data_IF_294985175212
#
_entry.id   IF_294985175212
#
_cell.length_a   1.000
_cell.length_b   1.000
_cell.length_c   1.000
_cell.angle_alpha   90.00
_cell.angle_beta   90.00
_cell.angle_gamma   90.00
#
_symmetry.space_group_name_H-M   'P 1'
#
loop_
_entity.id
_entity.type
_entity.pdbx_description
1 polymer ?
#
# COMPACT_ATOMS: atom_id res chain seq x y z
N UNK A 1 1.55 -82.69 -48.23
CA UNK A 1 2.70 -83.00 -47.25
C UNK A 1 3.73 -82.19 -47.59
N UNK A 2 4.69 -81.49 -46.33
CA UNK A 2 5.81 -80.54 -46.74
C UNK A 2 5.34 -79.26 -46.17
N UNK A 3 5.21 -78.70 -44.98
CA UNK A 3 6.26 -78.82 -43.85
C UNK A 3 6.51 -77.23 -44.42
N UNK A 4 6.18 -76.27 -43.30
CA UNK A 4 6.63 -74.69 -43.68
C UNK A 4 7.67 -74.28 -43.07
N UNK A 5 8.64 -73.32 -43.28
CA UNK A 5 9.41 -72.96 -42.60
C UNK A 5 9.05 -71.52 -42.31
N UNK A 6 8.45 -71.29 -41.39
CA UNK A 6 8.53 -69.83 -40.81
C UNK A 6 9.99 -69.39 -40.52
N UNK A 7 10.23 -68.02 -40.62
CA UNK A 7 11.36 -67.16 -40.63
C UNK A 7 11.44 -66.59 -39.28
N UNK A 8 12.27 -66.71 -38.06
CA UNK A 8 12.30 -65.78 -36.65
C UNK A 8 12.02 -64.38 -37.44
N UNK A 9 10.64 -63.48 -36.70
CA UNK A 9 11.00 -62.15 -36.54
C UNK A 9 12.02 -61.87 -35.34
N UNK A 10 12.87 -61.29 -35.63
CA UNK A 10 13.81 -60.72 -34.47
C UNK A 10 12.69 -59.43 -34.05
N UNK A 11 12.09 -59.98 -33.00
CA UNK A 11 12.16 -58.73 -31.59
C UNK A 11 13.37 -58.12 -31.20
N UNK A 12 13.39 -56.86 -31.93
CA UNK A 12 14.32 -56.13 -31.58
C UNK A 12 13.65 -55.49 -30.34
N UNK A 13 14.36 -56.32 -28.89
CA UNK A 13 13.98 -55.65 -27.99
C UNK A 13 14.72 -54.05 -27.46
N UNK A 14 13.95 -53.14 -28.17
CA UNK A 14 13.72 -51.55 -28.00
C UNK A 14 13.83 -51.73 -26.02
N UNK A 15 15.05 -51.58 -25.72
CA UNK A 15 15.51 -50.96 -24.31
C UNK A 15 14.69 -49.52 -24.31
N UNK A 16 13.92 -49.24 -23.20
CA UNK A 16 12.63 -48.57 -22.79
C UNK A 16 14.62 -47.64 -22.86
N UNK A 17 14.17 -46.03 -23.43
CA UNK A 17 14.79 -44.52 -23.63
C UNK A 17 14.70 -44.55 -22.24
N UNK A 18 15.68 -44.13 -21.31
CA UNK A 18 16.12 -43.73 -19.82
C UNK A 18 15.01 -42.33 -20.16
N UNK A 19 13.99 -42.34 -19.27
CA UNK A 19 12.99 -40.68 -19.46
C UNK A 19 14.51 -39.89 -19.19
N UNK A 20 14.82 -38.97 -19.49
CA UNK A 20 15.78 -37.98 -19.76
C UNK A 20 15.87 -37.31 -18.41
N UNK A 21 16.92 -37.08 -18.00
CA UNK A 21 16.61 -36.24 -16.39
C UNK A 21 16.08 -35.44 -16.92
N UNK A 22 16.63 -34.52 -17.69
CA UNK A 22 16.07 -32.87 -17.87
C UNK A 22 14.25 -33.14 -18.01
N UNK A 23 13.89 -34.07 -18.62
CA UNK A 23 12.20 -34.26 -18.72
C UNK A 23 11.84 -34.66 -17.32
N UNK A 24 12.44 -34.97 -16.63
CA UNK A 24 11.82 -34.96 -15.42
C UNK A 24 12.01 -34.15 -14.59
N UNK A 25 12.81 -33.59 -14.52
CA UNK A 25 13.31 -32.07 -13.95
C UNK A 25 11.89 -31.01 -14.61
N UNK A 26 11.70 -31.31 -15.76
CA UNK A 26 10.89 -30.02 -16.35
C UNK A 26 9.51 -30.24 -15.99
N UNK A 27 8.83 -31.96 -16.08
CA UNK A 27 7.90 -32.14 -15.32
C UNK A 27 7.51 -31.88 -13.68
N UNK A 28 8.40 -32.17 -13.26
CA UNK A 28 8.55 -31.71 -11.89
C UNK A 28 8.11 -30.69 -11.35
N UNK A 29 8.93 -29.77 -12.32
CA UNK A 29 8.36 -27.55 -12.32
C UNK A 29 7.34 -28.03 -12.53
N UNK A 30 6.88 -27.93 -13.23
CA UNK A 30 5.69 -28.11 -14.37
C UNK A 30 4.74 -28.65 -13.27
N UNK A 31 4.50 -29.34 -12.72
CA UNK A 31 3.68 -30.00 -11.58
C UNK A 31 3.42 -29.53 -10.27
N UNK A 32 4.85 -28.28 -9.88
CA UNK A 32 5.17 -27.73 -8.30
C UNK A 32 4.69 -26.23 -9.03
N UNK A 33 4.44 -25.73 -10.53
CA UNK A 33 4.26 -24.75 -10.49
C UNK A 33 2.35 -24.37 -10.83
N UNK A 34 1.84 -25.91 -11.11
CA UNK A 34 0.88 -25.99 -11.43
C UNK A 34 0.02 -25.97 -9.99
N UNK A 35 0.50 -26.82 -8.82
CA UNK A 35 0.37 -27.09 -7.55
C UNK A 35 0.16 -25.39 -6.80
N UNK A 36 1.25 -24.70 -6.85
CA UNK A 36 1.02 -23.07 -6.34
C UNK A 36 0.17 -22.49 -6.74
N UNK A 37 -0.20 -22.48 -8.08
CA UNK A 37 -1.08 -21.43 -8.90
C UNK A 37 -2.59 -21.95 -7.89
N UNK A 38 -2.79 -23.64 -7.80
CA UNK A 38 -3.95 -24.06 -7.38
C UNK A 38 -3.96 -23.83 -5.62
N UNK A 39 -2.83 -24.02 -4.94
CA UNK A 39 -3.07 -23.62 -3.90
C UNK A 39 -3.53 -22.03 -4.01
N UNK A 40 -2.85 -20.83 -4.62
CA UNK A 40 -3.22 -19.92 -4.08
C UNK A 40 -4.53 -19.57 -4.40
N UNK A 41 -5.28 -19.96 -5.34
CA UNK A 41 -6.67 -19.52 -5.15
C UNK A 41 -7.76 -20.04 -4.10
N UNK A 42 -6.82 -21.11 -3.55
CA UNK A 42 -7.79 -21.71 -2.40
C UNK A 42 -7.05 -20.84 -0.97
N UNK A 43 -5.78 -20.30 -1.04
CA UNK A 43 -5.44 -19.98 0.10
C UNK A 43 -6.16 -18.19 0.13
N UNK A 44 -6.47 -17.59 -0.85
CA UNK A 44 -7.25 -16.64 -1.63
C UNK A 44 -8.43 -16.56 -1.76
N UNK A 45 -8.96 -17.65 -2.08
CA UNK A 45 -10.72 -17.75 -2.37
C UNK A 45 -11.38 -16.85 -1.88
N UNK A 46 -11.46 -16.25 -0.36
CA UNK A 46 -12.61 -15.50 0.34
C UNK A 46 -12.17 -13.50 -0.87
N UNK A 47 -11.11 -13.46 -0.72
CA UNK A 47 -10.17 -11.87 -1.31
C UNK A 47 -10.15 -12.01 -2.52
N UNK A 48 -10.69 -13.47 -3.72
CA UNK A 48 -10.29 -13.41 -4.77
C UNK A 48 -12.02 -12.88 -5.18
N UNK A 49 -12.84 -13.71 -4.55
CA UNK A 49 -14.37 -13.26 -5.12
C UNK A 49 -14.87 -12.03 -4.82
N UNK A 50 -14.66 -11.74 -3.47
CA UNK A 50 -15.18 -9.78 -3.42
C UNK A 50 -14.50 -9.11 -4.05
N UNK A 51 -15.63 -7.84 -4.85
CA UNK A 51 -14.89 -6.96 -5.55
C UNK A 51 -13.92 -6.47 -4.69
N UNK A 52 -12.53 -6.05 -5.32
CA UNK A 52 -11.98 -5.10 -4.79
C UNK A 52 -12.46 -3.59 -4.47
N UNK A 53 -12.09 -3.03 -3.42
CA UNK A 53 -12.55 -1.64 -2.73
C UNK A 53 -11.79 -0.54 -4.32
N UNK A 54 -10.36 -0.98 -4.94
CA UNK A 54 -9.81 -0.15 -5.25
C UNK A 54 -9.46 -1.15 -6.68
N UNK A 55 -9.41 -0.83 -7.60
CA UNK A 55 -9.27 -1.83 -8.54
C UNK A 55 -7.90 -1.63 -9.33
N UNK A 56 -7.15 -2.41 -10.06
CA UNK A 56 -6.03 -2.20 -10.56
C UNK A 56 -6.05 -0.89 -11.33
N UNK A 57 -7.23 -0.79 -12.11
CA UNK A 57 -7.44 0.29 -13.69
C UNK A 57 -7.30 1.37 -12.54
N UNK A 58 -8.29 1.59 -11.24
CA UNK A 58 -8.17 2.56 -10.79
C UNK A 58 -7.11 2.98 -10.04
N UNK A 59 -6.51 2.09 -9.59
CA UNK A 59 -4.90 2.11 -9.02
C UNK A 59 -3.80 2.66 -10.09
N UNK A 60 -3.96 2.34 -11.03
CA UNK A 60 -3.13 2.65 -12.09
C UNK A 60 -3.62 4.47 -12.59
N UNK A 61 -4.79 5.01 -12.50
CA UNK A 61 -5.58 6.55 -12.18
C UNK A 61 -4.44 7.04 -11.11
N UNK A 62 -5.08 6.67 -9.98
CA UNK A 62 -3.62 6.87 -8.75
C UNK A 62 -2.22 7.59 -9.13
N UNK A 63 -1.43 6.97 -10.42
CA UNK A 63 -0.35 6.90 -10.64
C UNK A 63 -0.12 8.14 -11.55
N UNK A 64 -1.23 8.02 -12.54
CA UNK A 64 -1.61 9.18 -12.88
C UNK A 64 -2.31 10.60 -12.57
N UNK A 65 -1.94 10.83 -10.63
CA UNK A 65 -2.91 11.61 -10.15
C UNK A 65 -4.55 11.74 -10.72
N UNK A 66 -5.27 10.60 -11.04
CA UNK A 66 -6.37 10.95 -11.67
C UNK A 66 -7.29 10.59 -10.16
N UNK A 67 -8.76 10.87 -10.52
CA UNK A 67 -9.56 10.07 -9.15
C UNK A 67 -9.57 9.00 -9.74
N UNK A 68 -9.93 7.42 -8.53
CA UNK A 68 -9.89 6.59 -8.90
C UNK A 68 -11.35 6.12 -9.43
N UNK A 69 -12.21 4.97 -10.71
CA UNK A 69 -13.43 4.80 -10.79
C UNK A 69 -13.21 3.78 -9.90
N UNK A 70 -14.81 3.56 -9.93
CA UNK A 70 -15.47 2.72 -9.02
C UNK A 70 -15.22 1.48 -10.24
N UNK A 71 -15.85 0.27 -8.80
CA UNK A 71 -16.09 -1.25 -9.60
C UNK A 71 -16.44 -1.40 -10.70
N UNK A 72 -16.49 -1.90 -11.69
CA UNK A 72 -16.86 -2.24 -13.03
C UNK A 72 -17.11 -3.62 -13.02
N UNK A 73 -17.96 -4.81 -12.71
CA UNK A 73 -17.86 -6.48 -13.29
C UNK A 73 -17.13 -6.34 -14.74
N UNK A 74 -17.66 -5.64 -15.47
CA UNK A 74 -17.36 -5.81 -16.86
C UNK A 74 -15.66 -4.92 -17.75
N UNK A 75 -15.59 -3.82 -16.97
CA UNK A 75 -14.19 -3.51 -17.14
C UNK A 75 -12.88 -4.07 -16.56
N UNK A 76 -13.26 -4.37 -15.20
CA UNK A 76 -11.99 -4.92 -14.39
C UNK A 76 -12.50 -6.50 -14.17
N UNK A 77 -12.80 -7.61 -15.29
CA UNK A 77 -12.74 -8.31 -14.61
C UNK A 77 -10.88 -8.62 -15.28
N UNK A 78 -10.35 -9.66 -14.61
CA UNK A 78 -8.90 -9.67 -14.13
C UNK A 78 -8.39 -10.53 -15.06
N UNK A 79 -8.86 -10.34 -16.34
CA UNK A 79 -7.92 -11.34 -17.73
C UNK A 79 -6.78 -10.93 -17.94
N UNK A 80 -5.85 -11.56 -18.54
CA UNK A 80 -4.37 -11.71 -18.94
C UNK A 80 -4.25 -10.40 -19.56
N UNK A 81 -5.27 -9.51 -20.00
CA UNK A 81 -5.03 -8.36 -21.05
C UNK A 81 -5.31 -7.18 -20.00
N UNK A 82 -6.56 -7.42 -19.06
CA UNK A 82 -6.80 -6.65 -17.86
C UNK A 82 -4.93 -6.43 -16.95
N UNK A 83 -4.82 -7.82 -16.62
CA UNK A 83 -3.32 -7.84 -15.49
C UNK A 83 -2.06 -7.06 -16.73
N UNK A 84 -2.30 -7.37 -17.72
CA UNK A 84 -1.03 -6.29 -18.49
C UNK A 84 -0.71 -5.30 -19.08
N UNK A 85 -2.41 -4.64 -18.81
CA UNK A 85 -2.43 -3.02 -18.96
C UNK A 85 -2.25 -2.56 -17.67
N UNK A 86 -2.93 -3.02 -16.43
CA UNK A 86 -2.66 -2.43 -15.74
C UNK A 86 -1.79 -2.89 -14.19
N UNK A 87 -1.34 -3.74 -14.00
CA UNK A 87 -0.47 -4.68 -12.60
C UNK A 87 0.64 -4.01 -13.13
N UNK A 88 1.32 -3.63 -13.85
CA UNK A 88 2.71 -3.09 -13.34
C UNK A 88 2.84 -1.43 -12.60
N UNK A 89 2.15 -0.38 -12.65
CA UNK A 89 1.83 0.54 -12.30
C UNK A 89 0.62 0.31 -10.88
N UNK A 90 -0.20 -0.26 -11.24
CA UNK A 90 -1.37 -0.35 -11.01
C UNK A 90 -0.87 -0.56 -9.05
N UNK A 91 -0.48 -1.50 -9.43
CA UNK A 91 -0.26 -3.07 -8.01
C UNK A 91 0.33 -2.33 -6.91
N UNK A 92 1.67 -1.09 -7.27
CA UNK A 92 2.24 -0.30 -5.94
C UNK A 92 0.89 0.47 -4.79
N UNK A 93 -0.23 0.67 -5.64
CA UNK A 93 -1.32 1.69 -5.41
C UNK A 93 -2.34 0.60 -4.20
N UNK A 94 -2.49 -0.66 -4.99
CA UNK A 94 -3.77 -1.03 -4.22
C UNK A 94 -3.46 -1.34 -2.64
N UNK A 95 -4.67 -1.13 -1.62
CA UNK A 95 -4.44 -1.48 -0.26
C UNK A 95 -4.67 -3.30 -0.19
N UNK A 96 -4.37 -3.47 0.78
CA UNK A 96 -4.15 -4.70 1.41
C UNK A 96 -5.71 -5.85 1.05
N UNK A 97 -6.56 -5.60 0.94
CA UNK A 97 -7.58 -6.13 0.10
C UNK A 97 -7.75 -6.07 -0.72
N UNK A 98 -7.38 -5.18 -1.49
CA UNK A 98 -7.33 -5.05 -2.72
C UNK A 98 -6.27 -5.78 -3.59
N UNK A 99 -5.66 -5.36 -3.05
CA UNK A 99 -4.10 -6.45 -2.90
C UNK A 99 -4.17 -7.99 -3.40
N UNK A 100 -4.58 -8.59 -2.11
CA UNK A 100 -5.08 -9.98 -1.72
C UNK A 100 -6.14 -10.24 -2.68
N UNK A 101 -6.88 -9.53 -3.48
CA UNK A 101 -7.80 -9.91 -4.50
C UNK A 101 -7.17 -10.03 -5.86
N UNK A 102 -6.31 -9.36 -6.02
CA UNK A 102 -5.51 -9.72 -7.31
C UNK A 102 -4.01 -11.14 -7.35
N UNK A 103 -3.70 -11.27 -6.04
CA UNK A 103 -2.65 -11.90 -5.84
C UNK A 103 -2.51 -13.70 -6.55
N UNK A 104 -3.79 -14.71 -6.00
CA UNK A 104 -3.82 -15.31 -6.79
C UNK A 104 -4.00 -15.53 -8.17
N UNK A 105 -4.06 -13.87 -8.81
CA UNK A 105 -4.45 -14.38 -10.38
C UNK A 105 -3.43 -13.68 -10.71
N UNK A 106 -2.69 -12.71 -10.01
CA UNK A 106 -0.86 -12.75 -10.71
C UNK A 106 0.13 -13.51 -10.57
N UNK A 107 0.13 -14.67 -9.49
CA UNK A 107 0.82 -15.92 -9.48
C UNK A 107 0.83 -16.91 -10.38
N UNK A 108 -0.80 -16.73 -10.74
CA UNK A 108 -1.47 -18.26 -11.90
C UNK A 108 -0.75 -17.50 -13.40
N UNK A 109 -0.88 -16.14 -13.73
CA UNK A 109 -0.12 -15.58 -14.60
C UNK A 109 1.25 -15.74 -14.76
N UNK A 110 1.88 -15.40 -13.84
CA UNK A 110 3.38 -15.51 -13.74
C UNK A 110 3.73 -16.94 -14.29
N UNK A 111 3.40 -17.79 -13.90
CA UNK A 111 3.96 -19.25 -13.95
C UNK A 111 2.75 -19.83 -15.54
N UNK A 112 2.00 -19.32 -16.42
CA UNK A 112 1.26 -19.58 -17.76
C UNK A 112 2.39 -18.64 -18.36
N UNK A 113 2.75 -17.28 -18.26
CA UNK A 113 3.11 -16.31 -18.59
C UNK A 113 4.89 -15.82 -18.57
N UNK A 114 6.04 -16.85 -18.19
CA UNK A 114 7.02 -16.98 -17.75
C UNK A 114 7.88 -15.88 -18.24
N UNK A 115 7.89 -16.06 -19.61
CA UNK A 115 8.23 -14.79 -20.90
C UNK A 115 7.58 -13.25 -21.13
N UNK A 116 6.72 -13.29 -20.37
CA UNK A 116 5.68 -11.94 -20.43
C UNK A 116 6.69 -10.67 -20.42
N UNK A 117 6.15 -10.17 -21.83
CA UNK A 117 6.89 -8.83 -22.02
C UNK A 117 6.46 -7.15 -21.22
N UNK A 118 4.94 -7.62 -20.46
CA UNK A 118 4.09 -6.57 -19.97
C UNK A 118 4.23 -6.13 -18.37
N UNK A 119 5.53 -6.93 -17.75
CA UNK A 119 6.22 -6.93 -17.12
C UNK A 119 5.02 -6.87 -15.65
N UNK A 120 4.45 -8.12 -15.74
CA UNK A 120 3.16 -8.39 -14.88
C UNK A 120 3.94 -9.27 -13.91
N UNK A 121 4.69 -9.94 -13.75
CA UNK A 121 5.60 -10.83 -13.14
C UNK A 121 6.48 -10.17 -12.20
N UNK A 122 7.18 -9.16 -12.60
CA UNK A 122 7.97 -8.46 -12.05
C UNK A 122 7.27 -7.47 -11.71
N UNK A 123 6.16 -6.89 -11.79
CA UNK A 123 5.07 -5.99 -10.57
C UNK A 123 4.94 -6.64 -9.91
N UNK A 124 4.74 -7.81 -9.81
CA UNK A 124 4.18 -8.69 -8.74
C UNK A 124 5.20 -9.21 -7.74
N UNK A 125 6.77 -9.39 -7.80
CA UNK A 125 8.03 -9.92 -7.24
C UNK A 125 8.31 -8.65 -6.56
N UNK A 126 7.83 -7.40 -7.50
CA UNK A 126 8.54 -6.10 -6.11
C UNK A 126 7.40 -5.45 -5.83
N UNK A 127 6.55 -5.82 -5.92
CA UNK A 127 4.80 -5.52 -5.29
C UNK A 127 5.43 -6.52 -3.41
N UNK A 128 6.00 -7.26 -3.81
CA UNK A 128 6.30 -8.02 -2.45
C UNK A 128 7.64 -8.09 -1.72
N UNK A 129 7.89 -6.98 -1.51
CA UNK A 129 9.38 -6.18 -1.55
C UNK A 129 8.81 -5.18 -0.62
N UNK A 130 9.78 -4.99 0.82
CA UNK A 130 9.79 -3.47 1.28
C UNK A 130 10.06 -2.51 0.87
N UNK A 131 10.27 -1.21 0.84
CA UNK A 131 9.48 -0.94 2.13
C UNK A 131 8.06 -0.99 1.07
N UNK A 132 6.83 -1.30 2.50
CA UNK A 132 6.01 -1.77 1.65
C UNK A 132 5.01 -0.28 1.63
N UNK A 133 3.80 -0.25 1.54
CA UNK A 133 3.08 0.90 1.56
C UNK A 133 2.53 0.74 3.10
N UNK A 134 1.90 1.93 3.27
CA UNK A 134 0.98 2.11 4.77
C UNK A 134 -0.19 2.45 4.26
N UNK A 135 -0.85 1.74 4.92
CA UNK A 135 -1.01 0.35 5.61
C UNK A 135 -0.37 -0.46 5.16
N UNK A 136 0.51 -1.65 6.01
CA UNK A 136 1.34 -2.52 5.11
C UNK A 136 -0.30 -3.53 4.94
N UNK A 137 0.17 -4.14 3.61
CA UNK A 137 -0.36 -5.42 2.94
C UNK A 137 0.93 -6.34 3.27
N UNK A 138 2.41 -6.59 3.47
CA UNK A 138 2.85 -8.07 3.54
C UNK A 138 2.37 -8.24 4.65
N UNK A 139 2.03 -7.97 5.78
CA UNK A 139 2.02 -7.99 7.52
C UNK A 139 0.54 -8.55 7.53
N UNK A 140 -0.27 -8.07 6.48
CA UNK A 140 -2.17 -8.39 6.13
C UNK A 140 -2.05 -9.43 6.02
N UNK A 141 -1.38 -10.74 5.38
CA UNK A 141 -1.68 -12.48 5.18
C UNK A 141 -1.66 -12.91 6.43
N UNK A 142 -2.50 -14.03 6.57
CA UNK A 142 -2.14 -14.73 7.45
C UNK A 142 -1.65 -16.10 6.92
N UNK A 143 -0.98 -17.13 7.94
CA UNK A 143 -0.13 -18.28 7.53
C UNK A 143 -0.25 -18.68 6.59
N UNK A 144 -1.48 -18.84 6.05
CA UNK A 144 -1.23 -19.97 4.91
C UNK A 144 -1.16 -19.12 3.62
N UNK A 145 -1.90 -17.73 3.43
CA UNK A 145 -1.67 -16.81 2.45
C UNK A 145 -0.12 -16.64 2.46
N UNK A 146 0.93 -16.45 3.53
CA UNK A 146 1.89 -16.50 3.41
C UNK A 146 2.71 -17.35 2.88
N UNK A 147 2.43 -18.78 3.26
CA UNK A 147 2.93 -20.21 2.49
C UNK A 147 2.83 -20.00 1.39
N UNK A 148 1.68 -19.67 0.63
CA UNK A 148 1.68 -19.62 -1.11
C UNK A 148 2.72 -18.67 -1.56
N UNK A 149 2.37 -17.78 -0.92
CA UNK A 149 4.06 -16.23 -1.57
C UNK A 149 4.99 -16.69 -1.81
N UNK A 150 5.31 -17.24 -0.27
CA UNK A 150 6.58 -17.93 -0.02
C UNK A 150 6.53 -19.03 -1.54
N UNK A 151 5.98 -19.99 -1.13
CA UNK A 151 6.56 -20.53 -2.45
C UNK A 151 6.78 -20.40 -3.67
N UNK A 152 5.69 -19.35 -4.09
CA UNK A 152 5.89 -18.70 -5.28
C UNK A 152 7.02 -17.93 -5.54
N UNK A 153 8.04 -17.37 -4.45
CA UNK A 153 8.73 -16.48 -4.38
C UNK A 153 10.14 -17.35 -4.50
N UNK A 154 10.24 -18.44 -3.71
CA UNK A 154 11.10 -19.98 -4.17
C UNK A 154 11.14 -20.12 -5.17
N UNK A 155 10.02 -20.52 -5.99
CA UNK A 155 10.23 -21.13 -7.29
C UNK A 155 10.79 -20.05 -8.38
N UNK A 156 10.39 -18.50 -8.40
CA UNK A 156 10.81 -18.08 -9.02
C UNK A 156 12.50 -17.64 -8.34
N UNK A 157 13.17 -17.79 -7.53
CA UNK A 157 14.36 -17.30 -6.57
C UNK A 157 15.08 -18.51 -7.02
N UNK A 158 14.74 -19.83 -7.31
CA UNK A 158 15.65 -20.97 -7.99
C UNK A 158 15.04 -21.46 -8.67
N UNK A 159 14.13 -21.33 -9.35
CA UNK A 159 13.70 -22.36 -10.69
C UNK A 159 14.46 -21.32 -11.80
N UNK A 160 14.53 -22.19 -12.98
CA UNK A 160 15.14 -21.85 -14.43
C UNK A 160 13.54 -20.70 -15.24
N UNK A 161 12.55 -21.10 -14.42
CA UNK A 161 11.74 -20.40 -15.39
C UNK A 161 11.32 -18.77 -15.83
N UNK A 162 12.59 -17.95 -14.52
CA UNK A 162 12.52 -16.65 -14.16
C UNK A 162 13.85 -16.15 -14.01
N UNK A 163 14.66 -16.11 -14.72
CA UNK A 163 15.77 -15.89 -14.70
C UNK A 163 16.19 -14.45 -14.38
N UNK A 164 15.54 -13.64 -15.19
CA UNK A 164 15.77 -12.21 -14.91
C UNK A 164 15.24 -11.31 -13.60
N UNK A 165 14.56 -12.34 -12.58
CA UNK A 165 14.14 -12.00 -11.68
C UNK A 165 14.46 -12.81 -10.41
N UNK A 166 15.48 -13.32 -10.93
CA UNK A 166 15.68 -14.68 -9.50
C UNK A 166 16.39 -13.78 -8.17
N UNK A 167 17.07 -12.55 -8.67
CA UNK A 167 17.87 -11.77 -7.52
C UNK A 167 16.95 -11.10 -6.93
N UNK A 168 15.74 -10.29 -7.38
CA UNK A 168 14.67 -9.64 -6.94
C UNK A 168 13.96 -9.86 -5.87
N UNK A 169 13.45 -11.63 -6.72
CA UNK A 169 12.88 -12.77 -5.31
C UNK A 169 13.87 -12.74 -4.35
N UNK A 170 14.79 -13.54 -4.31
CA UNK A 170 16.13 -13.65 -3.44
C UNK A 170 15.59 -12.72 -2.13
N UNK A 171 15.71 -11.31 -2.66
CA UNK A 171 15.91 -10.14 -2.22
C UNK A 171 14.61 -10.16 -1.11
N UNK A 172 13.24 -10.30 -2.20
CA UNK A 172 12.31 -10.20 -1.56
C UNK A 172 12.27 -11.47 -0.07
N UNK A 173 12.61 -12.87 -0.19
CA UNK A 173 12.43 -13.69 0.66
C UNK A 173 13.44 -13.17 2.10
N UNK A 174 14.60 -12.91 1.31
CA UNK A 174 15.57 -12.64 2.74
C UNK A 174 14.93 -11.15 3.72
N UNK A 175 13.94 -9.83 3.08
CA UNK A 175 13.69 -9.11 3.45
C UNK A 175 12.45 -8.98 4.15
N UNK A 176 11.57 -10.01 3.79
CA UNK A 176 10.16 -10.20 4.48
C UNK A 176 9.37 -11.55 4.77
N UNK A 177 9.97 -12.73 4.13
CA UNK A 177 9.39 -13.72 4.01
C UNK A 177 9.68 -15.36 4.61
N UNK A 178 11.31 -14.73 4.66
CA UNK A 178 11.66 -15.48 5.92
C UNK A 178 11.99 -15.69 6.96
N UNK A 179 12.04 -16.60 7.90
CA UNK A 179 11.99 -16.46 9.59
C UNK A 179 12.40 -15.91 10.19
N UNK A 180 13.92 -15.19 9.36
CA UNK A 180 14.80 -14.40 10.06
C UNK A 180 14.72 -12.79 9.33
N UNK A 181 13.79 -12.57 8.51
CA UNK A 181 13.48 -11.76 7.50
C UNK A 181 13.67 -10.38 7.95
N UNK A 182 15.14 -9.64 7.17
CA UNK A 182 15.66 -8.54 7.48
C UNK A 182 14.59 -7.24 8.21
N UNK A 183 13.86 -7.11 7.35
CA UNK A 183 12.76 -5.62 7.61
C UNK A 183 11.57 -6.56 7.79
N UNK A 184 10.73 -8.16 8.57
CA UNK A 184 9.83 -7.84 8.90
C UNK A 184 10.05 -7.83 10.36
N UNK A 185 9.49 -7.11 10.98
CA UNK A 185 9.37 -6.50 12.36
C UNK A 185 8.45 -7.58 13.01
N UNK A 186 9.07 -8.13 14.36
CA UNK A 186 8.29 -9.14 15.01
C UNK A 186 6.97 -8.32 15.64
N UNK A 187 6.15 -8.98 16.68
CA UNK A 187 5.04 -8.90 17.20
C UNK A 187 5.54 -8.05 18.33
N UNK A 188 6.56 -8.54 19.29
CA UNK A 188 7.22 -7.86 19.96
C UNK A 188 7.61 -6.53 19.80
N UNK A 189 8.40 -6.27 18.83
CA UNK A 189 9.03 -5.05 18.25
C UNK A 189 8.02 -3.90 18.25
N UNK A 190 6.89 -4.92 17.19
CA UNK A 190 5.88 -3.46 16.79
C UNK A 190 5.04 -3.34 18.37
N UNK A 191 4.92 -4.02 19.46
CA UNK A 191 4.33 -3.70 20.77
C UNK A 191 5.61 -2.62 21.66
N UNK A 192 6.19 -2.91 21.51
CA UNK A 192 7.65 -1.90 22.04
C UNK A 192 7.67 -0.88 21.04
N UNK A 193 7.23 -0.82 20.30
CA UNK A 193 7.65 0.70 19.51
C UNK A 193 6.38 1.48 19.31
N UNK A 194 5.03 0.52 19.53
CA UNK A 194 3.90 1.28 20.04
C UNK A 194 3.47 2.01 21.22
N UNK A 195 4.10 1.10 22.16
CA UNK A 195 4.30 1.35 23.60
C UNK A 195 5.64 2.55 23.70
N UNK A 196 6.66 3.30 23.08
CA UNK A 196 7.05 3.76 23.30
C UNK A 196 6.68 5.10 23.50
N UNK A 197 7.40 5.84 25.04
CA UNK A 197 7.04 7.60 24.97
C UNK A 197 7.35 8.27 23.92
N UNK A 198 6.48 9.20 23.19
CA UNK A 198 6.42 10.51 22.06
C UNK A 198 7.06 11.29 22.95
N UNK A 199 8.20 11.92 22.59
CA UNK A 199 9.01 12.88 22.71
C UNK A 199 8.37 13.84 21.50
N UNK A 200 8.38 15.06 22.08
CA UNK A 200 8.03 16.30 21.46
C UNK A 200 8.80 17.76 21.46
N UNK A 201 9.19 18.00 20.78
CA UNK A 201 9.64 19.57 20.38
C UNK A 201 8.29 20.87 19.93
N UNK A 202 9.22 21.57 20.20
CA UNK A 202 8.65 22.86 20.00
C UNK A 202 8.97 23.39 18.58
N UNK A 203 7.90 23.86 17.76
CA UNK A 203 8.26 24.51 16.45
C UNK A 203 7.30 25.66 16.57
N UNK A 204 7.94 26.90 15.61
CA UNK A 204 7.83 27.86 15.58
C UNK A 204 7.66 28.48 14.40
N UNK A 205 6.29 28.76 13.93
CA UNK A 205 6.46 29.34 12.64
C UNK A 205 6.37 30.88 12.68
N UNK A 206 5.67 31.88 11.80
CA UNK A 206 5.54 33.16 11.60
C UNK A 206 4.97 33.52 12.28
N UNK A 207 3.35 32.71 12.63
CA UNK A 207 1.99 33.07 13.61
C UNK A 207 1.82 32.18 14.20
N UNK A 208 2.60 31.04 14.15
CA UNK A 208 1.92 30.13 15.08
C UNK A 208 3.17 28.92 15.56
N UNK A 209 2.59 28.33 16.78
CA UNK A 209 3.41 27.54 17.80
C UNK A 209 2.57 25.85 17.11
N UNK A 210 3.68 24.97 17.58
CA UNK A 210 2.74 23.72 17.73
C UNK A 210 4.04 22.82 18.61
N UNK A 211 4.03 21.89 19.29
CA UNK A 211 4.43 20.58 19.74
C UNK A 211 4.04 20.15 18.61
N UNK A 212 4.81 19.02 18.59
CA UNK A 212 5.24 17.95 17.14
C UNK A 212 6.30 17.17 17.85
N UNK A 213 5.77 15.83 17.79
CA UNK A 213 7.09 14.59 17.71
C UNK A 213 8.09 14.51 17.07
N UNK A 214 9.22 14.61 17.35
CA UNK A 214 10.60 14.45 17.11
C UNK A 214 10.84 13.68 15.92
N UNK A 215 9.70 12.34 15.46
CA UNK A 215 10.11 11.72 14.83
C UNK A 215 9.53 12.07 13.28
N UNK A 216 8.46 13.07 13.09
CA UNK A 216 8.02 14.24 12.22
C UNK A 216 9.22 14.65 11.61
N UNK A 217 9.41 14.66 10.05
CA UNK A 217 10.51 15.42 9.61
C UNK A 217 10.35 16.97 9.26
N UNK A 218 10.49 17.97 9.19
CA UNK A 218 9.89 18.80 8.48
C UNK A 218 10.35 19.15 6.94
N UNK A 219 9.69 19.58 6.07
CA UNK A 219 9.82 19.97 4.46
C UNK A 219 10.47 21.60 4.47
N UNK A 220 10.50 22.01 5.58
CA UNK A 220 10.31 23.66 5.55
C UNK A 220 9.28 24.34 5.09
N UNK A 221 9.79 25.27 5.28
CA UNK A 221 8.46 26.10 4.36
C UNK A 221 8.67 26.49 2.94
N UNK A 222 7.50 26.15 2.24
CA UNK A 222 7.36 26.65 0.57
C UNK A 222 6.19 27.70 0.43
N UNK A 223 6.64 28.60 -0.33
CA UNK A 223 5.64 29.80 -0.70
C UNK A 223 5.07 29.13 -2.00
N UNK A 224 3.70 29.17 -2.12
CA UNK A 224 3.27 28.85 -3.01
C UNK A 224 2.80 30.42 -3.97
N UNK A 225 3.24 31.37 -4.72
CA UNK A 225 3.46 32.55 -4.93
C UNK A 225 1.55 32.88 -5.84
N UNK A 226 1.19 31.85 -6.76
CA UNK A 226 -0.05 32.34 -7.20
C UNK A 226 -1.22 32.17 -6.81
N UNK A 227 -1.06 31.03 -4.83
CA UNK A 227 -2.10 31.47 -4.16
C UNK A 227 -1.76 32.26 -3.09
N UNK A 228 -0.60 32.80 -2.40
CA UNK A 228 -0.01 34.01 -1.89
C UNK A 228 0.07 33.02 -0.33
N UNK A 229 0.02 31.24 -0.56
CA UNK A 229 0.07 30.42 0.31
C UNK A 229 1.18 30.15 1.03
N UNK A 230 1.81 29.96 2.43
CA UNK A 230 2.66 29.69 2.89
C UNK A 230 2.40 28.12 3.47
N UNK A 231 3.38 26.91 2.93
CA UNK A 231 2.99 25.98 3.26
C UNK A 231 4.32 25.08 4.25
N UNK A 232 3.91 24.85 5.64
CA UNK A 232 4.86 23.63 6.84
C UNK A 232 4.64 22.33 6.41
N UNK A 233 5.07 21.72 6.04
CA UNK A 233 4.95 19.94 6.16
C UNK A 233 5.61 18.86 7.24
N UNK A 234 5.33 18.05 8.17
CA UNK A 234 6.06 17.28 8.18
C UNK A 234 5.59 15.83 8.77
N UNK A 235 6.43 15.14 8.31
CA UNK A 235 5.55 13.45 7.96
C UNK A 235 6.94 12.96 8.56
N UNK A 236 6.19 11.72 9.16
CA UNK A 236 7.24 10.77 9.95
C UNK A 236 5.97 9.61 10.47
N UNK A 237 6.75 9.29 11.33
CA UNK A 237 5.73 7.88 12.31
C UNK A 237 5.24 8.47 13.21
N UNK A 238 4.23 8.11 13.64
CA UNK A 238 3.89 8.49 15.33
C UNK A 238 2.83 6.72 15.57
N UNK A 239 3.57 7.23 17.03
CA UNK A 239 3.30 5.75 17.93
C UNK A 239 4.10 4.60 17.39
N UNK A 240 5.28 4.68 17.12
CA UNK A 240 5.94 3.58 16.48
C UNK A 240 5.96 3.59 15.16
N UNK A 241 4.92 3.28 14.46
CA UNK A 241 4.86 2.71 13.11
C UNK A 241 3.70 3.34 11.94
N UNK A 242 3.00 4.53 12.74
CA UNK A 242 1.80 5.09 11.94
C UNK A 242 2.41 6.13 10.69
N UNK A 243 2.66 6.32 9.53
CA UNK A 243 2.60 7.63 9.07
C UNK A 243 1.67 8.51 9.20
N UNK A 244 2.28 9.06 9.60
CA UNK A 244 1.46 10.68 9.72
C UNK A 244 2.58 12.10 9.24
N UNK A 245 1.12 12.94 9.09
CA UNK A 245 1.55 14.33 8.12
C UNK A 245 0.83 15.47 8.91
N UNK A 246 1.49 15.99 9.23
CA UNK A 246 0.84 17.45 9.90
C UNK A 246 1.43 18.47 8.73
N UNK A 247 0.28 19.13 8.58
CA UNK A 247 0.54 20.75 7.91
C UNK A 247 -0.11 21.88 8.50
N UNK A 248 0.77 23.13 8.18
CA UNK A 248 -0.11 24.18 8.42
C UNK A 248 0.00 25.09 7.42
N UNK A 249 -0.89 25.28 6.71
CA UNK A 249 -1.21 26.47 5.75
C UNK A 249 -1.65 27.71 6.36
N UNK A 250 -1.11 28.90 6.23
CA UNK A 250 -0.88 30.58 6.23
C UNK A 250 -1.33 30.56 4.86
N UNK A 251 -2.53 31.70 4.68
CA UNK A 251 -3.21 31.99 3.54
C UNK A 251 -3.68 33.20 3.80
N UNK A 252 -2.73 34.93 2.89
CA UNK A 252 -3.96 36.37 3.10
C UNK A 252 -5.55 35.85 3.74
N UNK A 253 -6.34 36.21 4.44
CA UNK A 253 -7.43 36.48 4.22
C UNK A 253 -7.81 36.96 3.87
N UNK A 254 -8.57 36.88 2.67
CA UNK A 254 -9.03 38.15 1.69
C UNK A 254 -10.73 38.20 1.25
N UNK A 255 -11.14 37.89 0.55
CA UNK A 255 -12.44 37.68 0.23
C UNK A 255 -13.35 36.40 0.79
N UNK A 256 -12.64 35.32 1.22
CA UNK A 256 -12.74 34.55 2.06
C UNK A 256 -12.85 34.32 3.41
N UNK A 257 -14.23 34.22 3.88
CA UNK A 257 -14.88 34.44 5.26
C UNK A 257 -13.89 32.76 6.03
N UNK A 258 -13.34 32.62 6.99
CA UNK A 258 -12.99 31.53 8.05
C UNK A 258 -14.33 30.30 7.67
N UNK A 259 -15.53 30.82 7.48
CA UNK A 259 -16.87 29.96 7.40
C UNK A 259 -16.89 29.11 5.89
N UNK A 260 -16.35 30.39 4.94
CA UNK A 260 -16.08 29.66 3.45
C UNK A 260 -15.05 28.63 3.54
N UNK A 261 -14.38 28.99 4.09
CA UNK A 261 -13.27 27.86 4.15
C UNK A 261 -13.18 26.55 4.50
N UNK A 262 -13.73 26.76 5.89
CA UNK A 262 -14.96 25.70 6.87
C UNK A 262 -15.40 24.77 5.46
N UNK A 263 -16.21 25.74 5.00
CA UNK A 263 -17.36 24.78 3.93
C UNK A 263 -16.54 24.10 3.12
N UNK A 264 -15.79 24.59 2.34
CA UNK A 264 -15.02 23.95 1.31
C UNK A 264 -14.19 23.08 1.56
N UNK A 265 -13.20 22.47 3.12
CA UNK A 265 -12.83 21.83 3.36
C UNK A 265 -13.59 20.44 3.88
N UNK A 266 -14.38 20.77 4.39
CA UNK A 266 -16.03 19.44 4.72
C UNK A 266 -16.09 18.70 3.53
N UNK A 267 -15.87 19.42 2.33
CA UNK A 267 -15.98 18.37 1.15
C UNK A 267 -14.68 17.14 1.35
N UNK A 268 -13.53 17.53 1.89
CA UNK A 268 -12.52 16.12 1.94
C UNK A 268 -12.90 15.19 3.02
N UNK A 269 -13.72 15.10 3.64
CA UNK A 269 -14.18 14.37 4.43
C UNK A 269 -15.50 13.18 3.94
N UNK A 270 -14.91 11.92 3.87
CA UNK A 270 -15.85 10.90 3.76
C UNK A 270 -17.30 10.99 3.62
N UNK A 271 -17.86 11.56 5.02
CA UNK A 271 -19.04 11.71 5.43
C UNK A 271 -19.20 13.38 5.76
N UNK A 272 -20.52 13.18 6.16
CA UNK A 272 -20.74 14.59 6.15
C UNK A 272 -20.51 15.25 7.63
N UNK A 273 -19.17 16.28 7.83
CA UNK A 273 -18.99 16.94 9.08
C UNK A 273 -19.60 18.04 9.51
N UNK A 274 -19.67 18.37 10.84
CA UNK A 274 -20.13 19.43 11.34
C UNK A 274 -19.28 20.42 11.85
N UNK A 275 -18.68 21.76 11.42
CA UNK A 275 -17.88 22.62 12.39
C UNK A 275 -17.89 22.64 13.65
N UNK A 276 -17.25 22.04 14.55
CA UNK A 276 -17.03 22.59 15.94
C UNK A 276 -16.45 24.02 16.20
N UNK A 277 -16.63 24.90 17.29
CA UNK A 277 -15.95 25.79 17.72
C UNK A 277 -14.95 24.94 18.78
N UNK A 278 -13.41 25.62 18.77
CA UNK A 278 -13.36 25.71 19.98
C UNK A 278 -12.06 26.46 20.41
N UNK A 279 -11.41 26.47 21.16
CA UNK A 279 -10.77 27.92 21.66
C UNK A 279 -8.99 27.67 21.12
N UNK A 280 -8.53 28.60 20.72
CA UNK A 280 -6.81 28.28 20.13
C UNK A 280 -6.65 29.38 20.62
N UNK A 281 -4.86 29.18 21.94
CA UNK A 281 -4.53 30.81 22.20
C UNK A 281 -4.24 31.62 20.94
N UNK A 282 -4.26 32.65 21.40
CA UNK A 282 -4.01 33.81 20.43
C UNK A 282 -5.20 34.30 19.51
N UNK A 283 -5.93 33.32 19.32
CA UNK A 283 -7.05 33.48 18.26
C UNK A 283 -8.17 33.72 19.05
N UNK A 284 -8.98 34.62 18.32
CA UNK A 284 -10.05 35.36 18.70
C UNK A 284 -11.67 34.44 18.60
N UNK A 285 -11.81 33.72 17.44
CA UNK A 285 -12.03 32.47 15.99
C UNK A 285 -11.76 31.29 15.88
N UNK A 286 -12.14 29.85 16.02
CA UNK A 286 -11.38 28.89 15.27
C UNK A 286 -12.58 27.80 15.32
N UNK A 287 -12.27 26.83 14.31
CA UNK A 287 -13.59 25.87 13.96
C UNK A 287 -12.46 24.85 13.79
N UNK A 288 -13.18 23.81 14.29
CA UNK A 288 -12.30 22.30 13.71
C UNK A 288 -13.17 21.26 13.28
N UNK A 289 -12.60 20.57 12.22
CA UNK A 289 -13.44 19.39 11.86
C UNK A 289 -12.18 18.30 12.09
N UNK A 290 -13.39 17.11 12.17
CA UNK A 290 -12.62 16.04 12.46
C UNK A 290 -13.49 14.77 11.78
N UNK A 291 -12.87 13.86 11.13
CA UNK A 291 -13.56 12.66 10.62
C UNK A 291 -12.20 11.60 9.16
N UNK A 292 -13.14 10.48 8.91
CA UNK A 292 -12.18 10.16 7.83
C UNK A 292 -12.34 10.63 6.41
N UNK A 293 -11.17 10.53 5.62
CA UNK A 293 -10.70 10.75 4.17
C UNK A 293 -10.33 9.96 3.56
N UNK A 294 -10.87 9.54 1.95
CA UNK A 294 -10.56 8.17 1.08
C UNK A 294 -9.37 8.53 0.71
N UNK A 295 -8.46 9.56 1.08
CA UNK A 295 -7.19 9.72 0.05
C UNK A 295 -6.16 8.54 -0.08
N UNK A 296 -6.92 7.74 -1.24
CA UNK A 296 -5.62 7.18 -1.86
C UNK A 296 -6.26 5.69 -1.39
N UNK A 297 -6.98 4.99 -1.36
CA UNK A 297 -7.83 3.77 -0.91
C UNK A 297 -9.35 4.23 -0.45
N UNK A 298 -10.66 3.74 -0.65
CA UNK A 298 -11.72 3.73 -0.44
C UNK A 298 -12.11 2.78 0.92
N UNK A 299 -10.90 1.80 1.08
CA UNK A 299 -10.78 0.40 2.04
C UNK A 299 -10.67 0.88 3.31
N UNK A 300 -9.27 1.74 2.62
CA UNK A 300 -8.34 2.28 3.63
C UNK A 300 -8.34 3.50 4.48
N UNK A 301 -9.47 4.03 4.46
CA UNK A 301 -9.70 5.68 5.28
C UNK A 301 -8.98 6.35 6.26
N UNK A 302 -8.02 7.27 6.28
CA UNK A 302 -7.34 8.67 7.27
C UNK A 302 -8.13 8.84 7.93
N UNK A 303 -7.68 9.09 9.16
CA UNK A 303 -8.37 10.06 10.27
C UNK A 303 -8.04 11.41 9.54
N UNK A 304 -8.68 12.55 9.64
CA UNK A 304 -8.41 13.66 9.48
C UNK A 304 -8.91 14.72 10.44
N UNK A 305 -7.84 15.71 11.27
CA UNK A 305 -8.15 16.78 12.14
C UNK A 305 -7.62 17.69 11.16
N UNK A 306 -8.50 18.71 11.12
CA UNK A 306 -8.17 20.23 11.01
C UNK A 306 -8.79 20.93 11.83
N UNK A 307 -8.00 22.42 11.63
CA UNK A 307 -8.21 23.15 12.55
C UNK A 307 -8.18 25.03 11.54
N UNK A 308 -9.20 25.59 11.44
CA UNK A 308 -9.27 26.74 11.03
C UNK A 308 -9.55 27.80 12.00
N UNK A 309 -8.18 28.47 11.96
CA UNK A 309 -8.10 29.58 13.05
C UNK A 309 -7.65 31.35 12.30
N UNK A 310 -8.10 32.17 13.17
CA UNK A 310 -7.59 33.35 12.39
C UNK A 310 -6.16 34.35 13.05
N UNK A 311 -5.65 34.52 12.13
CA UNK A 311 -4.31 35.08 13.20
C UNK A 311 -4.03 36.76 12.17
N UNK A 312 -4.50 37.92 12.79
CA UNK A 312 -4.68 38.83 12.10
C UNK A 312 -5.51 38.74 10.88
N UNK A 313 -4.89 39.08 9.57
CA UNK A 313 -5.60 38.90 8.50
C UNK A 313 -4.72 37.90 7.92
N UNK A 314 -4.63 36.57 8.28
CA UNK A 314 -4.31 35.44 7.70
C UNK A 314 -5.12 34.48 8.51
N UNK A 315 -5.73 33.57 7.38
CA UNK A 315 -6.17 32.39 7.90
C UNK A 315 -4.99 31.45 8.15
N UNK A 316 -4.63 30.60 9.23
CA UNK A 316 -4.27 29.47 9.49
C UNK A 316 -4.95 28.30 9.62
N UNK A 317 -4.54 27.10 8.74
CA UNK A 317 -4.88 25.79 8.76
C UNK A 317 -3.96 24.87 9.28
N UNK A 318 -4.44 24.20 10.61
CA UNK A 318 -3.47 23.31 10.62
C UNK A 318 -4.11 22.20 10.32
N UNK A 319 -3.70 21.25 9.92
CA UNK A 319 -4.31 19.59 9.23
C UNK A 319 -3.35 18.47 9.96
N UNK A 320 -3.74 17.48 10.13
CA UNK A 320 -3.13 16.32 10.77
C UNK A 320 -3.67 15.09 9.65
N UNK A 321 -3.30 14.25 9.46
CA UNK A 321 -3.68 13.09 8.74
C UNK A 321 -2.71 11.99 9.56
N UNK A 322 -3.67 11.11 9.67
CA UNK A 322 -3.39 9.88 10.40
C UNK A 322 -4.24 8.57 10.22
N UNK A 323 -3.49 7.39 11.09
CA UNK A 323 -4.97 5.88 10.65
C UNK A 323 -5.66 6.38 12.46
N UNK A 324 -6.71 5.24 11.27
CA UNK A 324 -7.49 5.36 12.85
C UNK A 324 -7.61 4.13 13.55
N UNK A 325 -6.80 4.81 15.22
CA UNK A 325 -6.24 3.94 15.93
C UNK A 325 -6.29 4.68 17.26
N UNK A 326 -6.84 4.29 18.70
CA UNK A 326 -6.65 4.93 19.98
C UNK A 326 -5.57 5.63 20.39
N UNK A 327 -4.75 4.99 20.08
CA UNK A 327 -3.17 5.73 20.62
C UNK A 327 -2.79 6.71 19.58
N UNK A 328 -2.92 6.94 18.41
CA UNK A 328 -2.80 7.66 17.50
C UNK A 328 -3.37 9.16 17.83
N UNK A 329 -4.97 8.85 18.22
CA UNK A 329 -6.26 10.06 18.69
C UNK A 329 -5.58 10.75 19.88
N UNK A 330 -5.09 9.53 20.80
CA UNK A 330 -4.37 10.77 21.95
C UNK A 330 -3.41 11.35 21.62
N UNK A 331 -2.69 11.21 20.92
CA UNK A 331 -1.21 11.84 20.75
C UNK A 331 -1.94 13.26 19.79
N UNK A 332 -2.50 12.83 18.45
CA UNK A 332 -2.97 14.07 17.58
C UNK A 332 -4.00 15.04 18.71
N UNK A 333 -4.63 14.58 19.01
CA UNK A 333 -4.84 15.20 20.50
C UNK A 333 -4.30 16.34 21.21
N UNK A 334 -3.13 15.98 21.72
CA UNK A 334 -1.81 16.29 22.30
C UNK A 334 -1.39 17.39 21.52
N UNK A 335 -0.94 16.89 19.70
CA UNK A 335 -0.30 18.18 19.08
C UNK A 335 -1.63 18.92 18.70
N UNK A 336 -2.89 18.98 18.78
CA UNK A 336 -3.84 19.62 18.61
C UNK A 336 -4.21 21.02 19.66
N UNK A 337 -3.88 20.56 21.12
CA UNK A 337 -4.50 21.16 21.93
C UNK A 337 -3.02 21.88 22.04
N UNK A 338 -1.81 21.99 22.12
CA UNK A 338 -0.72 22.27 21.53
C UNK A 338 -0.63 23.64 20.85
N UNK A 339 -1.78 23.88 20.11
CA UNK A 339 -1.60 24.39 18.88
C UNK A 339 -2.19 26.18 19.40
N UNK A 340 -0.86 26.83 18.82
CA UNK A 340 -0.96 28.48 19.31
C UNK A 340 -0.92 29.14 18.74
N UNK A 341 -1.82 30.69 18.35
CA UNK A 341 -1.45 31.72 17.32
C UNK A 341 -0.40 32.46 18.09
N UNK A 342 0.60 32.69 17.31
CA UNK A 342 1.41 33.63 17.73
C UNK A 342 1.02 34.99 17.57
N UNK A 343 0.62 36.02 18.46
CA UNK A 343 0.45 37.10 17.85
C UNK A 343 1.29 38.19 17.60
N UNK A 344 1.15 39.75 17.39
CA UNK A 344 2.15 40.52 17.51
C UNK A 344 2.23 40.52 19.04
#
# INVERSE_FOLDING_TARGET
MGVGHSKPIEITSARPRALDCDNIQAFESLMNTASIGTQAFEAFRADATAPPALTLRGANALDGYDRPTPFDPAADEPTDAYLEGFAFWGITYLDARSWRHYLPRLIDYSFRRQNDPAMVTEALVRSLRPPDRYPPRLGALNAEQEGVVRSFLEQVALGDAFPHLQTEAQQALEEWWLPNARSRPTAQEIAALRAAPVAHRIVVGDVYLLSLPETLTGSGTRTIPQESRRVETWGGYLCGDAHTVVAVNVTPLDVRSLADSVRARATLFRETVSPRSIVVRGSLRAERLDGLTEVGSPAEPQTLAMVFTIARDELVTLSIRSWPRDDLDREVERILDSFEIIGP
#
